data_IF_366038223582
#
_entry.id   IF_366038223582
#
_cell.length_a   1.000
_cell.length_b   1.000
_cell.length_c   1.000
_cell.angle_alpha   90.00
_cell.angle_beta   90.00
_cell.angle_gamma   90.00
#
_symmetry.space_group_name_H-M   'P 1'
#
loop_
_entity.id
_entity.type
_entity.pdbx_description
1 polymer ?
#
# COMPACT_ATOMS: atom_id res chain seq x y z
N UNK A 1 12.66 -5.61 -0.64
CA UNK A 1 12.69 -6.02 0.77
C UNK A 1 12.62 -4.65 1.67
N UNK A 2 12.30 -4.37 2.54
CA UNK A 2 12.43 -3.36 3.18
C UNK A 2 12.37 -3.36 4.82
N UNK A 3 12.46 -2.30 5.39
CA UNK A 3 12.82 -2.12 7.39
C UNK A 3 11.44 -0.88 7.58
N UNK A 4 11.03 -1.31 8.86
CA UNK A 4 10.18 -0.11 9.70
C UNK A 4 10.60 -0.45 10.62
N UNK A 5 10.89 0.81 11.40
CA UNK A 5 10.73 0.57 13.21
C UNK A 5 9.48 1.39 14.05
N UNK A 6 8.66 1.20 14.68
CA UNK A 6 7.89 1.95 14.98
C UNK A 6 7.89 1.67 16.46
N UNK A 7 7.51 3.28 16.91
CA UNK A 7 7.06 3.39 18.40
C UNK A 7 5.51 3.57 18.59
N UNK A 8 4.59 2.42 19.02
CA UNK A 8 3.05 2.83 19.28
C UNK A 8 3.11 3.23 20.76
N UNK A 9 2.47 4.17 20.57
CA UNK A 9 2.07 4.47 22.28
C UNK A 9 0.77 4.60 22.61
N UNK A 10 0.32 3.24 23.23
CA UNK A 10 -0.87 2.81 24.16
C UNK A 10 -1.75 4.26 24.20
N UNK A 11 -3.49 3.97 23.73
CA UNK A 11 -4.04 5.59 23.54
C UNK A 11 -5.04 5.44 25.40
N UNK A 12 -4.82 4.59 26.53
CA UNK A 12 -6.02 4.57 27.00
C UNK A 12 -4.91 5.55 28.03
N UNK A 13 -5.90 6.96 28.55
CA UNK A 13 -5.63 7.26 29.19
C UNK A 13 -4.86 7.37 30.82
N UNK A 14 -5.11 6.06 31.59
CA UNK A 14 -4.36 5.56 32.62
C UNK A 14 -2.87 5.45 32.48
N UNK A 15 -2.18 4.71 31.33
CA UNK A 15 -1.23 4.23 31.14
C UNK A 15 -0.50 4.62 29.46
N UNK A 16 0.27 5.34 29.05
CA UNK A 16 1.15 5.78 28.38
C UNK A 16 2.31 4.89 28.24
N UNK A 17 1.64 3.85 27.83
CA UNK A 17 2.87 2.23 27.72
C UNK A 17 3.74 2.35 26.15
N UNK A 18 4.44 2.56 26.20
CA UNK A 18 5.26 2.71 24.76
C UNK A 18 5.59 1.05 24.68
N UNK A 19 5.44 1.26 23.11
CA UNK A 19 5.59 -0.54 22.51
C UNK A 19 7.11 -0.21 21.35
N UNK A 20 7.76 -0.61 21.58
CA UNK A 20 8.52 -0.87 20.40
C UNK A 20 8.39 -2.01 19.26
N UNK A 21 8.55 -1.65 17.66
CA UNK A 21 7.88 -2.46 16.98
C UNK A 21 9.03 -2.29 16.07
N UNK A 22 9.65 -3.53 15.49
CA UNK A 22 10.40 -3.88 14.47
C UNK A 22 9.38 -4.69 13.16
N UNK A 23 9.91 -4.07 12.44
CA UNK A 23 9.22 -4.82 11.16
C UNK A 23 9.74 -5.02 9.27
N UNK A 24 10.98 -5.85 9.73
CA UNK A 24 11.15 -6.04 8.70
C UNK A 24 10.44 -6.77 7.35
N UNK A 25 10.59 -6.81 6.15
CA UNK A 25 9.46 -6.73 5.31
C UNK A 25 9.66 -7.42 3.57
N UNK A 26 9.25 -8.06 2.76
CA UNK A 26 9.26 -8.27 1.79
C UNK A 26 8.34 -8.52 0.92
N UNK A 27 8.05 -7.85 -0.39
CA UNK A 27 6.99 -7.81 -1.17
C UNK A 27 7.43 -7.84 -2.72
N UNK A 28 5.93 -8.67 -3.38
CA UNK A 28 6.52 -8.61 -4.57
C UNK A 28 5.06 -7.87 -5.14
N UNK A 29 5.49 -6.93 -6.00
CA UNK A 29 4.80 -6.04 -7.05
C UNK A 29 4.51 -6.90 -8.87
N UNK A 30 3.36 -6.79 -8.77
CA UNK A 30 3.39 -7.48 -10.20
C UNK A 30 1.98 -6.05 -11.24
N UNK A 31 1.83 -5.79 -12.26
CA UNK A 31 1.09 -4.91 -12.66
C UNK A 31 0.83 -5.72 -14.43
N UNK A 32 0.34 -6.03 -14.79
CA UNK A 32 -0.49 -6.80 -15.86
C UNK A 32 -1.56 -5.63 -16.53
N UNK A 33 -1.20 -5.39 -18.32
CA UNK A 33 -2.18 -4.64 -19.33
C UNK A 33 -3.11 -5.72 -19.40
N UNK A 34 -3.92 -5.85 -18.93
CA UNK A 34 -5.19 -6.75 -19.77
C UNK A 34 -6.04 -6.06 -20.73
N UNK A 35 -7.14 -6.42 -21.61
CA UNK A 35 -7.45 -5.93 -22.37
C UNK A 35 -7.81 -4.42 -22.67
N UNK A 36 -7.25 -4.12 -24.12
CA UNK A 36 -7.08 -2.77 -24.13
C UNK A 36 -6.93 -1.63 -22.71
N UNK A 37 -8.04 -1.48 -22.14
CA UNK A 37 -8.13 -0.50 -21.24
C UNK A 37 -8.38 -0.78 -19.42
N UNK A 38 -7.95 -1.94 -19.32
CA UNK A 38 -7.86 -2.57 -18.25
C UNK A 38 -6.22 -2.98 -17.52
N UNK A 39 -6.35 -2.55 -16.31
CA UNK A 39 -4.48 -2.89 -15.55
C UNK A 39 -5.11 -3.81 -14.54
N UNK A 40 -4.62 -4.99 -14.30
CA UNK A 40 -4.59 -5.80 -13.45
C UNK A 40 -3.26 -4.96 -12.36
N UNK A 41 -3.41 -5.07 -11.34
CA UNK A 41 -2.24 -5.44 -10.00
C UNK A 41 -2.33 -6.50 -9.15
N UNK A 42 -1.51 -6.73 -8.65
CA UNK A 42 -1.45 -7.81 -7.56
C UNK A 42 0.05 -7.09 -6.93
N UNK A 43 -0.06 -6.96 -5.13
CA UNK A 43 0.57 -7.26 -4.52
C UNK A 43 1.13 -8.56 -3.72
N UNK A 44 1.80 -9.23 -3.15
CA UNK A 44 1.70 -10.20 -1.76
C UNK A 44 3.01 -9.70 -1.22
N UNK A 45 2.76 -8.79 0.02
CA UNK A 45 3.62 -8.87 1.16
C UNK A 45 3.58 -9.27 2.29
N UNK A 46 5.09 -9.90 2.79
CA UNK A 46 4.99 -10.65 3.77
C UNK A 46 5.81 -9.51 5.18
N UNK A 47 5.66 -9.46 5.91
CA UNK A 47 6.08 -8.85 7.05
C UNK A 47 6.21 -9.61 8.46
N UNK A 48 7.27 -9.47 9.03
CA UNK A 48 7.94 -10.45 10.33
C UNK A 48 7.92 -9.10 11.80
N UNK A 49 6.48 -9.62 12.39
CA UNK A 49 6.41 -8.09 12.98
C UNK A 49 7.39 -8.88 14.64
N UNK A 50 8.01 -7.93 15.22
CA UNK A 50 8.73 -8.03 16.39
C UNK A 50 7.71 -7.01 17.13
N UNK A 51 6.87 -7.45 18.28
CA UNK A 51 6.04 -5.99 19.15
C UNK A 51 7.09 -6.62 20.65
N UNK A 52 7.22 -5.67 21.32
CA UNK A 52 7.59 -5.45 22.69
C UNK A 52 6.51 -6.11 23.37
N UNK A 53 6.65 -6.95 24.28
CA UNK A 53 6.03 -7.29 25.26
C UNK A 53 5.56 -6.75 26.45
N UNK A 54 4.21 -5.99 26.57
CA UNK A 54 4.24 -5.45 27.89
C UNK A 54 3.40 -5.80 28.97
N UNK A 55 3.73 -6.24 30.14
CA UNK A 55 3.50 -6.75 31.38
C UNK A 55 3.28 -5.48 32.42
N UNK A 56 2.47 -5.34 33.06
CA UNK A 56 2.17 -4.20 34.03
C UNK A 56 2.28 -2.61 33.57
N UNK A 57 2.23 -2.44 32.03
CA UNK A 57 2.23 -0.89 31.84
C UNK A 57 3.68 -0.52 31.54
N UNK A 58 5.00 -1.78 31.90
CA UNK A 58 6.10 -1.52 31.53
C UNK A 58 6.49 -2.78 30.48
N UNK A 59 7.66 -1.79 29.67
CA UNK A 59 8.20 -2.49 28.52
C UNK A 59 9.42 -3.76 28.82
N UNK A 60 8.74 -4.86 29.09
CA UNK A 60 9.71 -5.89 29.01
C UNK A 60 10.86 -5.99 27.65
N UNK A 61 11.85 -7.02 27.82
CA UNK A 61 13.16 -7.54 27.05
C UNK A 61 12.63 -8.08 26.35
N UNK A 62 11.11 -8.70 26.14
CA UNK A 62 10.77 -9.43 24.74
C UNK A 62 9.66 -9.41 24.11
N UNK A 63 10.19 -10.17 23.05
CA UNK A 63 9.42 -9.63 22.07
C UNK A 63 8.44 -10.91 21.45
N UNK A 64 7.00 -10.35 21.60
CA UNK A 64 5.93 -10.96 20.57
C UNK A 64 6.10 -11.48 18.97
N UNK A 65 6.38 -12.06 18.34
CA UNK A 65 6.78 -12.54 17.14
C UNK A 65 5.65 -12.71 16.37
N UNK A 66 4.70 -12.30 14.95
CA UNK A 66 4.01 -12.18 14.40
C UNK A 66 4.46 -12.46 13.39
N UNK A 67 3.41 -13.24 12.34
CA UNK A 67 3.76 -13.26 10.68
C UNK A 67 2.73 -12.48 10.19
N UNK A 68 2.69 -11.53 9.24
CA UNK A 68 1.13 -11.30 8.83
C UNK A 68 1.49 -10.96 7.18
N UNK A 69 0.79 -12.11 6.33
CA UNK A 69 0.69 -12.12 4.67
C UNK A 69 -0.28 -10.91 4.37
N UNK A 70 0.31 -10.34 3.77
CA UNK A 70 -0.98 -9.08 2.53
C UNK A 70 -1.03 -9.28 1.26
N UNK A 71 -1.98 -9.64 0.64
CA UNK A 71 -2.33 -10.07 -0.69
C UNK A 71 -3.61 -8.86 -1.16
N UNK A 72 -3.00 -7.55 -1.93
CA UNK A 72 -3.64 -7.08 -2.62
C UNK A 72 -4.06 -7.28 -4.28
N UNK A 73 -4.86 -7.28 -4.62
CA UNK A 73 -5.48 -7.63 -5.79
C UNK A 73 -6.55 -5.95 -6.06
N UNK A 74 -5.46 -5.74 -7.48
CA UNK A 74 -6.33 -4.24 -7.94
C UNK A 74 -6.90 -4.33 -9.27
N UNK A 75 -7.88 -3.66 -9.61
CA UNK A 75 -8.33 -3.91 -11.12
C UNK A 75 -8.40 -2.19 -11.70
N UNK A 76 -8.10 -1.52 -12.55
CA UNK A 76 -8.39 -0.21 -12.72
C UNK A 76 -8.32 -0.26 -14.33
N UNK A 77 -9.94 0.81 -14.39
CA UNK A 77 -10.66 0.92 -15.93
C UNK A 77 -9.94 2.02 -16.18
N UNK A 78 -9.03 2.12 -17.31
CA UNK A 78 -8.72 3.81 -17.91
C UNK A 78 -9.63 3.93 -19.05
N UNK A 79 -10.63 5.24 -19.47
CA UNK A 79 -11.73 5.36 -20.00
C UNK A 79 -10.63 5.58 -21.48
N UNK A 80 -11.25 5.06 -22.61
CA UNK A 80 -10.69 5.46 -24.10
C UNK A 80 -10.97 6.34 -24.65
N UNK A 81 -10.92 7.71 -23.85
CA UNK A 81 -11.62 8.77 -24.11
C UNK A 81 -10.03 9.75 -24.92
N UNK A 82 -10.23 10.63 -26.06
CA UNK A 82 -8.68 11.84 -26.13
C UNK A 82 -8.90 12.31 -25.28
N UNK A 83 -7.62 12.52 -24.98
CA UNK A 83 -7.13 13.24 -23.74
C UNK A 83 -8.26 14.59 -23.17
N UNK A 84 -8.95 13.75 -22.02
CA UNK A 84 -10.17 14.76 -21.51
C UNK A 84 -9.28 15.86 -20.64
N UNK A 85 -9.22 17.17 -21.20
CA UNK A 85 -8.78 17.93 -20.51
C UNK A 85 -7.05 17.82 -20.29
N UNK A 86 -6.28 17.05 -21.34
CA UNK A 86 -4.96 16.75 -20.49
C UNK A 86 -4.75 15.66 -20.03
N UNK A 87 -5.49 15.41 -19.93
CA UNK A 87 -5.41 13.24 -18.75
C UNK A 87 -6.40 12.53 -19.15
N UNK A 88 -5.73 11.33 -18.55
CA UNK A 88 -6.31 10.50 -18.71
C UNK A 88 -7.61 10.06 -17.28
N UNK A 89 -8.68 9.75 -16.82
CA UNK A 89 -9.60 9.08 -15.73
C UNK A 89 -9.41 8.01 -15.82
N UNK A 90 -9.42 7.50 -14.61
CA UNK A 90 -9.78 6.13 -14.72
C UNK A 90 -10.42 5.81 -13.44
N UNK A 91 -10.92 4.43 -13.54
CA UNK A 91 -11.92 4.00 -12.03
C UNK A 91 -10.97 2.29 -11.56
N UNK A 92 -10.93 2.38 -10.31
CA UNK A 92 -10.51 0.97 -9.52
C UNK A 92 -11.13 0.80 -8.65
N UNK A 93 -11.09 -0.67 -8.87
CA UNK A 93 -11.54 -1.62 -7.41
C UNK A 93 -10.29 -1.78 -6.95
N UNK A 94 -10.21 -2.32 -5.32
CA UNK A 94 -8.96 -2.58 -5.02
C UNK A 94 -9.28 -3.20 -3.87
N UNK A 95 -8.88 -4.78 -4.05
CA UNK A 95 -9.03 -5.93 -2.19
C UNK A 95 -7.47 -5.70 -1.92
N UNK A 96 -7.86 -5.84 -0.23
CA UNK A 96 -6.71 -5.97 0.52
C UNK A 96 -7.02 -6.95 1.83
N UNK A 97 -6.67 -8.08 1.44
CA UNK A 97 -6.36 -9.24 2.64
C UNK A 97 -5.70 -9.19 2.98
N UNK A 98 -5.48 -9.30 4.55
CA UNK A 98 -4.25 -9.65 5.45
C UNK A 98 -4.38 -10.50 6.54
N UNK A 99 -3.52 -11.01 6.72
CA UNK A 99 -3.49 -12.48 7.30
C UNK A 99 -2.33 -12.43 8.19
N UNK A 100 -2.85 -12.86 9.59
CA UNK A 100 -2.04 -13.35 10.75
C UNK A 100 -1.78 -14.80 10.84
N UNK A 101 -0.51 -15.03 11.56
CA UNK A 101 -0.11 -16.47 11.70
C UNK A 101 0.98 -16.39 12.51
N UNK A 102 0.99 -17.51 13.39
CA UNK A 102 2.18 -17.70 14.15
C UNK A 102 1.66 -18.41 15.71
N UNK A 103 2.41 -18.83 16.92
CA UNK A 103 1.78 -19.23 18.04
C UNK A 103 1.46 -18.29 18.90
N UNK A 104 1.32 -17.12 18.60
CA UNK A 104 0.81 -16.34 19.32
C UNK A 104 -0.58 -15.92 19.01
N UNK A 105 -1.15 -16.52 17.23
CA UNK A 105 -2.41 -16.34 16.94
C UNK A 105 -3.27 -17.68 16.96
N UNK A 106 -4.28 -17.19 18.01
CA UNK A 106 -4.77 -18.29 18.55
C UNK A 106 -6.18 -18.77 17.54
N UNK A 107 -7.00 -17.34 17.38
CA UNK A 107 -8.30 -16.99 16.97
C UNK A 107 -8.57 -16.59 15.98
N UNK A 108 -7.32 -15.24 15.61
CA UNK A 108 -7.60 -14.32 14.40
C UNK A 108 -7.01 -14.07 13.36
N UNK A 109 -6.67 -14.98 12.57
CA UNK A 109 -6.24 -15.31 11.28
C UNK A 109 -6.54 -14.44 10.61
N UNK A 110 -7.60 -13.63 10.24
CA UNK A 110 -8.07 -13.11 9.81
C UNK A 110 -7.70 -11.80 10.04
N UNK A 111 -7.16 -10.71 9.87
CA UNK A 111 -6.37 -9.39 10.67
C UNK A 111 -7.74 -8.14 10.15
N UNK A 112 -7.71 -8.10 9.17
CA UNK A 112 -8.45 -7.24 8.41
C UNK A 112 -8.90 -7.48 6.87
N UNK A 113 -9.97 -6.72 6.17
CA UNK A 113 -9.97 -7.04 4.96
C UNK A 113 -10.75 -5.64 4.64
N UNK A 114 -9.98 -5.03 3.84
CA UNK A 114 -10.35 -3.40 2.70
C UNK A 114 -10.44 -3.70 1.56
N UNK A 115 -11.52 -3.23 1.10
CA UNK A 115 -12.18 -2.82 0.08
C UNK A 115 -12.16 -1.20 -0.13
N UNK A 116 -11.38 -1.06 -1.46
CA UNK A 116 -11.37 0.27 -1.79
C UNK A 116 -12.23 0.39 -3.19
N UNK A 117 -13.01 1.44 -3.50
CA UNK A 117 -13.43 1.91 -4.87
C UNK A 117 -13.04 3.11 -4.74
N UNK A 118 -12.33 3.35 -5.92
CA UNK A 118 -11.40 5.05 -6.41
C UNK A 118 -11.61 5.27 -7.47
N UNK A 119 -12.18 6.84 -7.78
CA UNK A 119 -12.12 7.39 -9.29
C UNK A 119 -10.85 8.60 -9.41
N UNK A 120 -10.19 8.00 -10.35
CA UNK A 120 -8.59 8.74 -10.47
C UNK A 120 -8.60 9.33 -11.96
N UNK A 121 -7.66 10.62 -11.61
CA UNK A 121 -6.99 11.38 -13.20
C UNK A 121 -5.27 11.17 -13.13
N UNK A 122 -4.99 10.60 -14.03
CA UNK A 122 -3.68 10.85 -14.52
C UNK A 122 -3.49 12.06 -15.88
N UNK A 123 -2.17 13.43 -14.78
CA UNK A 123 -2.12 14.19 -15.70
C UNK A 123 -0.68 13.91 -15.33
N UNK A 124 -0.45 14.35 -16.69
CA UNK A 124 1.47 13.98 -17.04
C UNK A 124 1.77 13.17 -15.97
N UNK A 125 3.21 13.43 -15.36
CA UNK A 125 3.40 12.67 -14.51
C UNK A 125 2.79 12.12 -12.94
N UNK A 126 1.72 13.08 -12.75
CA UNK A 126 0.92 12.64 -11.85
C UNK A 126 -0.41 12.26 -11.72
N UNK A 127 -0.55 11.21 -10.66
CA UNK A 127 -1.77 10.53 -10.50
C UNK A 127 -2.60 10.68 -9.33
N UNK A 128 -3.88 11.53 -9.36
CA UNK A 128 -4.52 11.74 -8.36
C UNK A 128 -5.86 10.87 -8.09
N UNK A 129 -5.85 10.44 -7.31
CA UNK A 129 -7.24 9.43 -6.58
C UNK A 129 -7.67 9.73 -5.36
N UNK A 130 -8.71 9.88 -5.78
CA UNK A 130 -10.03 9.89 -4.67
C UNK A 130 -11.12 8.27 -4.33
N UNK A 131 -11.34 8.17 -3.08
CA UNK A 131 -12.14 7.26 -3.32
C UNK A 131 -12.74 6.98 -1.98
N UNK A 132 -13.61 5.27 -1.34
CA UNK A 132 -14.02 5.01 -0.58
C UNK A 132 -13.24 3.97 -0.56
N UNK A 133 -13.20 3.55 1.11
CA UNK A 133 -12.87 2.23 1.35
C UNK A 133 -13.40 2.01 2.69
N UNK A 134 -13.98 0.61 2.26
CA UNK A 134 -14.47 -0.05 3.33
C UNK A 134 -13.73 -1.10 4.14
N UNK A 135 -13.50 -1.20 5.51
CA UNK A 135 -12.55 -1.95 6.07
C UNK A 135 -13.38 -3.09 7.00
N UNK A 136 -13.45 -4.04 7.25
CA UNK A 136 -13.70 -4.87 7.80
C UNK A 136 -12.51 -6.09 8.06
N UNK A 137 -13.23 -5.72 9.81
CA UNK A 137 -12.03 -6.57 10.80
C UNK A 137 -12.73 -7.33 11.90
N UNK A 138 -12.36 -8.69 11.74
CA UNK A 138 -13.36 -9.95 12.53
C UNK A 138 -12.79 -9.48 14.13
N UNK A 139 -13.40 -9.16 15.27
CA UNK A 139 -13.44 -9.68 16.50
C UNK A 139 -13.41 -10.70 17.02
N UNK A 140 -12.20 -11.97 17.77
CA UNK A 140 -12.43 -13.52 17.98
C UNK A 140 -12.21 -13.41 19.36
N UNK A 141 -12.87 -13.84 20.40
CA UNK A 141 -13.36 -14.98 20.04
C UNK A 141 -15.23 -14.58 19.99
N UNK A 142 -15.55 -12.98 20.28
CA UNK A 142 -16.74 -12.90 20.19
C UNK A 142 -17.64 -12.80 19.15
N UNK A 143 -17.24 -13.15 17.83
CA UNK A 143 -18.08 -12.83 16.49
C UNK A 143 -18.57 -12.18 16.19
N UNK A 144 -17.93 -10.77 16.81
CA UNK A 144 -18.50 -9.60 16.38
C UNK A 144 -17.76 -8.59 14.95
N UNK A 145 -18.14 -7.87 14.36
CA UNK A 145 -17.17 -7.24 13.30
C UNK A 145 -17.40 -6.14 13.36
N UNK A 146 -15.80 -4.90 13.10
CA UNK A 146 -16.05 -3.96 13.12
C UNK A 146 -15.76 -3.32 11.38
N UNK A 147 -17.09 -2.44 10.79
CA UNK A 147 -16.53 -1.71 9.30
C UNK A 147 -16.35 -0.46 9.94
N UNK A 148 -15.75 0.06 9.55
CA UNK A 148 -14.89 1.26 9.29
C UNK A 148 -15.10 1.97 8.20
N UNK A 149 -15.45 2.93 7.64
CA UNK A 149 -16.06 4.02 6.23
C UNK A 149 -14.90 4.60 6.39
N UNK A 150 -14.05 4.77 5.41
CA UNK A 150 -12.71 6.01 5.22
C UNK A 150 -12.63 6.67 3.96
N UNK A 151 -12.70 7.88 3.87
CA UNK A 151 -12.32 8.70 2.70
C UNK A 151 -11.05 8.47 2.55
N UNK A 152 -10.42 8.32 1.11
CA UNK A 152 -9.19 8.51 0.67
C UNK A 152 -8.62 8.93 0.05
N UNK A 153 -7.11 9.60 -0.06
CA UNK A 153 -7.02 10.83 -1.08
C UNK A 153 -5.68 10.59 -1.35
N UNK A 154 -4.96 9.92 -2.29
CA UNK A 154 -3.95 9.88 -2.96
C UNK A 154 -3.33 10.15 -4.05
N UNK A 155 -2.36 11.05 -4.37
CA UNK A 155 -1.18 11.87 -4.85
C UNK A 155 0.12 11.20 -5.12
N UNK A 156 0.14 10.33 -6.21
CA UNK A 156 1.52 9.83 -6.61
C UNK A 156 2.07 10.57 -7.74
N UNK A 157 3.36 11.01 -7.48
CA UNK A 157 4.06 11.24 -8.53
C UNK A 157 5.39 10.67 -8.97
N UNK A 158 5.29 10.54 -10.39
CA UNK A 158 6.61 9.83 -10.74
C UNK A 158 8.00 10.52 -11.13
N UNK A 159 9.14 10.72 -10.48
CA UNK A 159 9.97 11.34 -10.24
C UNK A 159 10.96 10.75 -11.35
N UNK A 160 11.67 11.20 -12.48
CA UNK A 160 12.36 10.89 -13.39
C UNK A 160 13.91 11.99 -13.48
N UNK A 161 14.90 11.63 -13.13
CA UNK A 161 15.91 11.55 -12.57
C UNK A 161 17.27 11.26 -13.73
N UNK A 162 17.05 10.57 -14.76
CA UNK A 162 17.75 10.52 -15.36
C UNK A 162 18.32 12.08 -15.90
N UNK A 163 19.53 12.14 -16.23
CA UNK A 163 20.41 13.08 -16.76
C UNK A 163 20.13 13.15 -18.17
N UNK A 164 19.74 14.46 -18.61
CA UNK A 164 19.35 14.41 -20.26
C UNK A 164 21.03 14.13 -21.06
N UNK A 165 21.21 12.62 -21.43
CA UNK A 165 22.49 13.04 -22.27
C UNK A 165 21.74 13.95 -23.47
N UNK A 166 23.12 14.89 -23.58
CA UNK A 166 23.01 15.48 -24.40
C UNK A 166 23.07 14.80 -26.26
N UNK A 167 22.15 15.18 -27.29
CA UNK A 167 21.81 13.77 -28.24
C UNK A 167 23.20 13.79 -28.61
N UNK A 168 23.16 12.90 -29.26
CA UNK A 168 24.46 13.24 -30.38
C UNK A 168 24.18 14.24 -32.03
N UNK A 169 22.82 14.29 -32.33
CA UNK A 169 22.65 15.50 -32.69
C UNK A 169 23.46 16.86 -32.21
N UNK A 170 23.60 17.69 -31.12
CA UNK A 170 24.48 18.60 -30.44
C UNK A 170 25.98 18.42 -30.51
N UNK A 171 26.90 17.44 -31.21
CA UNK A 171 28.12 16.77 -30.97
C UNK A 171 28.37 17.03 -32.28
N UNK A 172 27.69 16.82 -33.37
CA UNK A 172 28.18 17.56 -34.62
C UNK A 172 27.21 18.33 -35.90
N UNK A 173 27.00 19.54 -35.29
CA UNK A 173 26.74 20.48 -36.23
C UNK A 173 27.14 19.81 -37.77
N UNK A 174 28.14 19.59 -37.94
CA UNK A 174 29.01 20.14 -39.19
C UNK A 174 29.11 18.94 -40.26
N UNK A 175 27.89 18.25 -40.05
CA UNK A 175 27.94 16.65 -41.40
C UNK A 175 26.73 16.98 -42.23
N UNK A 176 26.19 17.83 -42.68
CA UNK A 176 25.36 18.33 -43.86
C UNK A 176 25.48 19.29 -44.39
N UNK A 177 25.96 19.32 -45.35
CA UNK A 177 25.85 20.39 -46.80
C UNK A 177 26.92 19.42 -47.67
N UNK A 178 26.64 19.60 -48.75
CA UNK A 178 26.31 18.83 -49.59
C UNK A 178 26.56 17.13 -50.74
#
# INVERSE_FOLDING_TARGET
MGYAWLSIYGTTYTNLSYRPEHRPWCQMVWESKMFNNFTLGQRLRYDLRFRGHIENSAVTDEFDFNHRLRYLFSVKYRFPMKEWLGGKPFVGITNETLVNFGQEIIYNHLDQNRLWATVGYQWANVNFQVGYMNRYIPVLPKGEFIHNHTLILWVTHSLDFRKKGSSVEDLAPDLRHP
#
